data_IF_091759920685
#
_entry.id   IF_091759920685
#
_cell.length_a   1.000
_cell.length_b   1.000
_cell.length_c   1.000
_cell.angle_alpha   90.00
_cell.angle_beta   90.00
_cell.angle_gamma   90.00
#
_symmetry.space_group_name_H-M   'P 1'
#
loop_
_entity.id
_entity.type
_entity.pdbx_description
1 polymer ?
#
# COMPACT_ATOMS: atom_id res chain seq x y z
N UNK A 1 -0.20 50.70 -92.33
CA UNK A 1 0.97 49.74 -91.90
C UNK A 1 1.85 50.15 -90.65
N UNK A 2 1.89 48.75 -90.19
CA UNK A 2 2.58 48.57 -88.78
C UNK A 2 1.62 49.28 -87.61
N UNK A 3 1.56 48.58 -86.47
CA UNK A 3 1.90 47.47 -86.05
C UNK A 3 0.89 46.99 -84.97
N UNK A 4 0.51 45.61 -84.69
CA UNK A 4 -0.24 45.94 -83.57
C UNK A 4 0.69 44.95 -82.87
N UNK A 5 0.69 45.16 -81.03
CA UNK A 5 1.32 45.07 -80.41
C UNK A 5 0.95 44.05 -79.42
N UNK A 6 1.22 42.64 -79.20
CA UNK A 6 0.75 41.66 -78.59
C UNK A 6 1.11 41.85 -76.77
N UNK A 7 0.11 42.26 -76.38
CA UNK A 7 0.64 41.62 -74.69
C UNK A 7 -0.08 40.44 -74.01
N UNK A 8 0.81 39.72 -73.90
CA UNK A 8 0.62 38.21 -73.54
C UNK A 8 -0.08 38.00 -72.08
N UNK A 9 -1.14 37.78 -71.52
CA UNK A 9 -1.60 37.72 -69.82
C UNK A 9 -0.48 36.75 -69.55
N UNK A 10 0.20 36.15 -68.70
CA UNK A 10 1.02 35.25 -67.94
C UNK A 10 0.25 34.74 -66.71
N UNK A 11 -0.74 33.90 -67.40
CA UNK A 11 -1.32 32.54 -66.01
C UNK A 11 -0.44 32.16 -65.27
N UNK A 12 -0.31 33.04 -63.76
CA UNK A 12 0.39 31.86 -62.97
C UNK A 12 -0.50 31.06 -62.34
N UNK A 13 0.59 29.47 -62.84
CA UNK A 13 -0.52 28.24 -62.57
C UNK A 13 0.12 28.20 -60.73
N UNK A 14 -1.27 28.25 -60.19
CA UNK A 14 -1.01 27.76 -58.72
C UNK A 14 -0.72 26.50 -58.29
N UNK A 15 0.29 25.84 -58.04
CA UNK A 15 0.84 24.55 -57.63
C UNK A 15 0.43 24.33 -56.89
N UNK A 16 -0.67 23.79 -56.24
CA UNK A 16 -1.30 22.53 -55.29
C UNK A 16 -0.50 21.61 -54.49
N UNK A 17 0.38 22.10 -53.56
CA UNK A 17 0.94 21.25 -53.07
C UNK A 17 0.53 20.91 -52.64
N UNK A 18 1.03 19.02 -52.16
CA UNK A 18 0.07 18.16 -51.56
C UNK A 18 0.39 18.20 -49.94
N UNK A 19 -0.59 18.27 -49.42
CA UNK A 19 -0.65 18.57 -47.58
C UNK A 19 -0.09 16.94 -47.52
N UNK A 20 1.67 17.32 -46.70
CA UNK A 20 2.09 16.09 -46.29
C UNK A 20 1.37 15.81 -44.88
N UNK A 21 0.65 14.35 -44.53
CA UNK A 21 0.11 14.19 -43.90
C UNK A 21 1.37 13.80 -42.78
N UNK A 22 1.07 14.61 -41.65
CA UNK A 22 2.25 13.41 -40.48
C UNK A 22 1.73 12.23 -40.61
N UNK A 23 2.17 10.95 -40.94
CA UNK A 23 2.12 9.80 -40.12
C UNK A 23 2.75 10.09 -38.66
N UNK A 24 1.52 10.11 -38.03
CA UNK A 24 1.82 10.02 -36.54
C UNK A 24 2.33 8.55 -36.38
N UNK A 25 3.30 7.67 -36.76
CA UNK A 25 3.65 6.79 -36.14
C UNK A 25 3.60 6.65 -34.28
N UNK A 26 3.21 5.12 -34.19
CA UNK A 26 2.85 5.03 -32.73
C UNK A 26 4.21 4.99 -31.76
N UNK A 27 4.20 6.28 -31.48
CA UNK A 27 5.40 6.91 -30.51
C UNK A 27 5.18 5.59 -29.24
N UNK A 28 5.75 4.01 -29.69
CA UNK A 28 6.03 3.11 -28.25
C UNK A 28 7.01 3.94 -27.85
N UNK A 29 7.06 4.39 -26.98
CA UNK A 29 8.08 4.84 -26.04
C UNK A 29 9.41 3.92 -25.26
N UNK A 30 8.49 2.89 -24.54
CA UNK A 30 9.05 2.10 -23.64
C UNK A 30 8.19 0.38 -24.02
N UNK A 31 8.90 -0.52 -24.48
CA UNK A 31 7.55 -2.01 -23.54
C UNK A 31 8.16 -2.16 -22.48
N UNK A 32 7.83 -2.62 -21.32
CA UNK A 32 8.00 -3.42 -20.34
C UNK A 32 7.14 -4.54 -19.94
N UNK A 33 7.80 -5.58 -19.62
CA UNK A 33 7.40 -7.07 -19.39
C UNK A 33 7.11 -7.29 -17.87
N UNK A 34 6.26 -7.65 -17.51
CA UNK A 34 6.16 -8.12 -15.72
C UNK A 34 7.17 -9.69 -15.84
N UNK A 35 7.87 -9.83 -14.15
CA UNK A 35 8.48 -10.64 -13.87
C UNK A 35 7.29 -12.14 -13.97
N UNK A 36 7.43 -13.12 -14.49
CA UNK A 36 6.35 -14.29 -14.36
C UNK A 36 7.52 -14.82 -13.57
N UNK A 37 6.56 -16.15 -12.58
CA UNK A 37 6.88 -16.74 -11.49
C UNK A 37 7.42 -18.22 -12.47
N UNK A 38 8.67 -18.46 -12.58
CA UNK A 38 8.90 -19.63 -12.69
C UNK A 38 9.13 -20.92 -11.58
N UNK A 39 9.40 -20.38 -10.49
CA UNK A 39 9.32 -21.99 -8.96
C UNK A 39 8.22 -20.84 -8.23
N UNK A 40 7.91 -21.64 -7.44
CA UNK A 40 6.78 -21.00 -6.06
C UNK A 40 6.88 -22.09 -5.24
N UNK A 41 7.63 -21.77 -4.10
CA UNK A 41 7.33 -22.84 -3.06
C UNK A 41 6.51 -21.89 -1.75
N UNK A 42 5.25 -22.80 -1.55
CA UNK A 42 4.57 -22.91 -0.48
C UNK A 42 5.14 -22.90 1.04
N UNK A 43 4.88 -21.79 1.69
CA UNK A 43 5.35 -21.81 2.88
C UNK A 43 5.13 -23.02 4.13
N UNK A 44 5.88 -23.67 4.70
CA UNK A 44 6.01 -24.94 5.33
C UNK A 44 5.15 -24.51 6.32
N UNK A 45 3.68 -25.17 6.88
CA UNK A 45 2.60 -24.91 8.12
C UNK A 45 3.74 -25.51 9.13
N UNK A 46 3.81 -24.06 10.07
CA UNK A 46 4.82 -24.46 11.51
C UNK A 46 3.98 -25.36 12.53
N UNK A 47 4.44 -26.55 12.77
CA UNK A 47 4.38 -27.87 13.79
C UNK A 47 3.76 -27.53 14.67
N UNK A 48 3.99 -26.11 15.37
CA UNK A 48 3.76 -25.69 16.55
C UNK A 48 2.02 -25.12 16.69
N UNK A 49 2.15 -24.24 15.47
CA UNK A 49 0.89 -23.39 15.22
C UNK A 49 -0.27 -24.07 15.26
N UNK A 50 -0.01 -25.44 14.09
CA UNK A 50 -0.75 -26.52 13.57
C UNK A 50 -1.71 -27.30 14.89
N UNK A 51 -0.57 -27.50 15.57
CA UNK A 51 -0.82 -27.92 17.18
C UNK A 51 -1.87 -27.50 17.80
N UNK A 52 -1.78 -26.15 17.67
CA UNK A 52 -2.89 -25.45 18.48
C UNK A 52 -3.83 -25.02 17.67
N UNK A 53 -3.82 -26.04 16.53
CA UNK A 53 -4.83 -24.87 15.67
C UNK A 53 -5.16 -23.44 14.68
N UNK A 54 -3.71 -22.51 15.29
CA UNK A 54 -3.48 -21.56 14.87
C UNK A 54 -4.09 -20.96 13.22
N UNK A 55 -4.59 -20.11 13.47
CA UNK A 55 -4.48 -19.43 11.75
C UNK A 55 -4.06 -18.13 11.27
N UNK A 56 -3.51 -17.62 10.84
CA UNK A 56 -2.85 -16.06 10.20
C UNK A 56 -2.69 -16.11 8.37
N UNK A 57 -2.03 -14.83 8.48
CA UNK A 57 -1.52 -14.74 6.98
C UNK A 57 -0.16 -13.91 7.27
N UNK A 58 0.23 -13.38 6.66
CA UNK A 58 2.01 -12.49 6.57
C UNK A 58 1.52 -12.38 4.51
N UNK A 59 1.47 -10.93 4.65
CA UNK A 59 1.76 -9.95 4.04
C UNK A 59 2.73 -9.21 3.93
N UNK A 60 3.68 -9.81 2.42
CA UNK A 60 5.02 -9.82 2.06
C UNK A 60 5.29 -8.75 1.00
N UNK A 61 6.12 -7.63 0.91
CA UNK A 61 6.98 -6.89 -0.29
C UNK A 61 8.31 -7.72 -0.70
N UNK A 62 8.23 -7.94 -1.98
CA UNK A 62 9.70 -8.26 -2.16
C UNK A 62 10.14 -7.77 -3.51
N UNK A 63 11.68 -7.59 -3.77
CA UNK A 63 12.08 -7.09 -5.33
C UNK A 63 12.34 -8.63 -5.71
N UNK A 64 12.23 -8.77 -7.49
CA UNK A 64 13.30 -9.47 -8.61
C UNK A 64 13.69 -8.63 -8.88
N UNK A 65 14.91 -9.60 -9.08
CA UNK A 65 16.20 -8.55 -9.66
C UNK A 65 16.72 -9.59 -10.79
N UNK A 66 17.59 -8.93 -11.58
CA UNK A 66 17.72 -8.71 -13.03
C UNK A 66 17.76 -10.16 -13.54
N UNK A 67 17.93 -11.40 -12.32
CA UNK A 67 18.35 -12.76 -13.03
C UNK A 67 17.28 -13.27 -12.62
N UNK A 68 15.92 -12.94 -12.16
CA UNK A 68 15.16 -13.66 -11.66
C UNK A 68 14.57 -14.36 -10.10
N UNK A 69 15.78 -13.51 -9.12
CA UNK A 69 15.85 -14.26 -8.03
C UNK A 69 14.86 -12.85 -7.00
N UNK A 70 14.75 -13.50 -5.99
CA UNK A 70 13.75 -12.54 -4.95
C UNK A 70 15.05 -12.18 -4.17
N UNK A 71 15.01 -10.72 -3.67
CA UNK A 71 15.90 -10.27 -2.80
C UNK A 71 15.21 -8.95 -2.14
N UNK A 72 15.75 -8.65 -1.07
CA UNK A 72 14.78 -7.27 -0.11
C UNK A 72 13.29 -7.83 0.62
N UNK A 73 13.27 -8.91 0.85
CA UNK A 73 12.29 -8.97 1.48
C UNK A 73 11.75 -8.60 2.79
N UNK A 74 10.30 -7.63 2.60
CA UNK A 74 9.72 -7.42 3.80
C UNK A 74 8.30 -8.05 4.14
N UNK A 75 8.48 -8.08 5.97
CA UNK A 75 6.88 -8.23 6.08
C UNK A 75 6.16 -7.19 6.47
N UNK A 76 5.47 -6.58 5.78
CA UNK A 76 4.96 -5.31 5.61
C UNK A 76 3.49 -5.68 6.74
N UNK A 77 2.69 -6.48 6.74
CA UNK A 77 1.83 -6.73 7.32
C UNK A 77 1.80 -8.03 8.05
N UNK A 78 0.87 -8.40 9.06
CA UNK A 78 0.31 -10.13 9.51
C UNK A 78 -0.79 -10.13 10.84
N UNK A 79 -1.21 -11.46 10.54
CA UNK A 79 -1.54 -11.70 12.12
C UNK A 79 -1.05 -11.31 12.85
N UNK A 80 -0.09 -11.38 13.17
CA UNK A 80 0.98 -11.02 14.47
C UNK A 80 1.84 -12.50 15.04
N UNK A 81 1.79 -13.77 13.96
CA UNK A 81 2.12 -14.98 14.33
C UNK A 81 3.41 -14.81 13.69
N UNK A 82 4.61 -14.71 14.60
CA UNK A 82 5.64 -14.98 14.40
C UNK A 82 6.43 -15.94 13.51
N UNK A 83 6.08 -17.16 13.83
CA UNK A 83 6.47 -18.59 13.29
C UNK A 83 5.68 -18.35 12.04
N UNK A 84 4.43 -18.14 11.24
CA UNK A 84 4.24 -17.77 9.95
C UNK A 84 4.81 -16.75 8.86
N UNK A 85 5.36 -15.44 9.85
CA UNK A 85 6.23 -14.80 9.35
C UNK A 85 7.54 -15.25 8.97
N UNK A 86 7.98 -16.43 9.75
CA UNK A 86 9.39 -16.52 9.03
C UNK A 86 9.21 -17.90 8.38
N UNK A 87 8.16 -18.57 8.74
CA UNK A 87 7.81 -19.40 6.95
C UNK A 87 7.58 -18.93 5.90
N UNK A 88 6.50 -17.89 6.00
CA UNK A 88 6.55 -16.63 4.79
C UNK A 88 7.75 -17.07 4.38
N UNK A 89 8.68 -15.93 4.95
CA UNK A 89 9.61 -15.42 4.35
C UNK A 89 11.23 -16.41 3.98
N UNK A 90 10.98 -17.14 4.77
CA UNK A 90 11.49 -18.82 4.13
C UNK A 90 11.57 -19.53 2.61
N UNK A 91 10.03 -19.19 2.33
CA UNK A 91 9.50 -19.70 1.31
C UNK A 91 9.79 -18.68 0.07
N UNK A 92 9.40 -17.31 0.46
CA UNK A 92 9.61 -16.37 -0.88
C UNK A 92 11.08 -16.18 -1.08
N UNK A 93 11.94 -16.40 -0.66
CA UNK A 93 13.47 -16.49 -0.96
C UNK A 93 13.90 -17.37 -1.51
N UNK A 94 12.83 -19.00 -2.14
CA UNK A 94 13.14 -19.97 -2.63
C UNK A 94 12.53 -19.58 -4.17
N UNK A 95 11.90 -18.85 -4.13
CA UNK A 95 11.08 -18.45 -4.86
C UNK A 95 12.07 -18.01 -6.64
N UNK A 96 11.93 -18.49 -7.46
CA UNK A 96 12.43 -18.00 -8.71
C UNK A 96 11.42 -17.41 -10.27
N UNK A 97 11.83 -16.11 -10.70
CA UNK A 97 11.25 -16.00 -12.03
C UNK A 97 12.11 -15.66 -13.09
N UNK A 98 11.06 -15.60 -14.17
CA UNK A 98 12.00 -15.02 -15.47
C UNK A 98 11.70 -13.60 -14.72
N UNK A 99 12.89 -13.08 -15.25
CA UNK A 99 13.02 -11.43 -14.92
C UNK A 99 11.94 -10.73 -15.35
N UNK A 100 11.62 -9.46 -15.32
CA UNK A 100 11.10 -8.33 -15.88
C UNK A 100 12.05 -7.71 -16.93
N UNK A 101 11.32 -7.14 -18.16
CA UNK A 101 12.03 -6.54 -18.89
C UNK A 101 11.41 -5.50 -18.93
N UNK A 102 12.91 -4.50 -19.15
CA UNK A 102 12.60 -2.87 -20.37
C UNK A 102 12.97 -3.04 -21.59
N UNK A 103 12.51 -2.96 -22.79
CA UNK A 103 12.27 -2.49 -24.18
C UNK A 103 13.96 -4.46 -24.20
N UNK A 104 12.91 -5.65 -23.91
CA UNK A 104 14.02 -7.36 -23.83
C UNK A 104 15.46 -6.92 -23.05
N UNK A 105 15.58 -5.97 -22.44
CA UNK A 105 16.49 -5.53 -21.25
C UNK A 105 16.10 -6.18 -19.95
N UNK A 106 16.59 -7.55 -19.34
CA UNK A 106 16.40 -7.90 -17.99
C UNK A 106 16.25 -6.25 -16.69
N UNK A 107 15.64 -6.50 -16.14
CA UNK A 107 15.21 -5.15 -15.18
C UNK A 107 15.16 -5.57 -13.58
N UNK A 108 15.24 -4.78 -12.52
CA UNK A 108 14.55 -5.20 -11.48
C UNK A 108 12.79 -4.75 -11.18
N UNK A 109 11.77 -5.91 -10.90
CA UNK A 109 10.83 -5.41 -9.96
C UNK A 109 10.82 -5.25 -9.01
N UNK A 110 10.37 -4.23 -8.62
CA UNK A 110 10.35 -4.11 -7.22
C UNK A 110 9.22 -3.32 -6.28
N UNK A 111 8.39 -3.65 -6.72
CA UNK A 111 7.35 -3.56 -5.79
C UNK A 111 6.25 -4.41 -5.69
N UNK A 112 6.45 -5.56 -5.58
CA UNK A 112 5.52 -7.00 -5.72
C UNK A 112 5.49 -6.95 -4.26
N UNK A 113 3.90 -7.24 -4.05
CA UNK A 113 3.44 -7.89 -2.74
C UNK A 113 2.79 -9.20 -3.23
N UNK A 114 3.04 -9.94 -2.06
CA UNK A 114 2.54 -11.12 -2.24
C UNK A 114 1.87 -11.36 -0.43
N UNK A 115 0.41 -11.78 -0.61
CA UNK A 115 -0.03 -12.70 0.42
C UNK A 115 -0.04 -14.13 0.75
N UNK A 116 0.80 -14.62 1.89
CA UNK A 116 0.48 -16.16 2.76
C UNK A 116 -0.61 -16.47 3.27
N UNK A 117 -1.45 -17.16 3.33
CA UNK A 117 -2.08 -17.43 3.91
C UNK A 117 -2.08 -18.92 4.91
N UNK A 118 -2.30 -19.07 6.10
CA UNK A 118 -2.06 -20.11 6.97
C UNK A 118 -3.56 -20.58 7.47
N UNK A 119 -4.30 -21.40 6.32
CA UNK A 119 -5.93 -22.08 6.62
C UNK A 119 -5.38 -23.50 6.95
N UNK A 120 -6.52 -23.93 7.70
CA UNK A 120 -6.40 -25.50 8.40
C UNK A 120 -7.54 -25.58 7.73
N UNK A 121 -7.70 -26.85 6.29
CA UNK A 121 -8.57 -27.45 5.68
C UNK A 121 -9.62 -27.91 6.70
N UNK A 122 -10.14 -27.83 8.03
CA UNK A 122 -11.16 -28.34 8.89
C UNK A 122 -11.61 -27.10 9.97
N UNK A 123 -10.92 -26.30 9.62
CA UNK A 123 -10.86 -24.98 10.60
C UNK A 123 -12.85 -24.68 10.71
N UNK A 124 -13.32 -24.98 11.84
CA UNK A 124 -14.84 -24.41 12.08
C UNK A 124 -15.08 -23.12 11.85
N UNK A 125 -15.68 -22.43 10.56
CA UNK A 125 -16.07 -20.82 10.98
C UNK A 125 -16.96 -21.04 12.12
N UNK A 126 -16.67 -20.31 13.08
CA UNK A 126 -17.11 -20.06 14.45
C UNK A 126 -15.98 -19.47 15.44
N UNK A 127 -17.01 -19.34 16.68
CA UNK A 127 -16.39 -18.77 17.71
C UNK A 127 -16.29 -20.41 18.63
N UNK A 128 -15.43 -20.38 19.78
CA UNK A 128 -15.37 -21.21 20.39
C UNK A 128 -16.13 -20.64 21.91
N UNK A 129 -16.63 -21.59 22.45
CA UNK A 129 -17.47 -21.31 23.85
C UNK A 129 -16.43 -20.75 24.58
N UNK A 130 -15.35 -21.16 24.82
CA UNK A 130 -14.23 -20.50 25.79
C UNK A 130 -14.12 -18.98 25.19
N UNK A 131 -13.71 -19.00 23.75
CA UNK A 131 -13.60 -17.75 23.51
C UNK A 131 -14.60 -16.45 23.90
N UNK A 132 -16.25 -16.97 23.13
CA UNK A 132 -17.14 -16.38 23.21
C UNK A 132 -17.60 -15.90 24.69
N UNK A 133 -17.38 -16.54 26.02
CA UNK A 133 -17.31 -16.01 27.28
C UNK A 133 -16.64 -14.89 27.27
N UNK A 134 -15.59 -15.06 27.00
CA UNK A 134 -14.24 -14.02 27.58
C UNK A 134 -14.49 -12.84 26.64
N UNK A 135 -14.93 -13.11 25.08
CA UNK A 135 -14.49 -11.75 24.50
C UNK A 135 -16.09 -11.03 24.73
N UNK A 136 -17.39 -11.49 25.32
CA UNK A 136 -18.47 -11.13 25.31
C UNK A 136 -18.09 -9.98 26.65
N UNK A 137 -17.49 -10.70 27.75
CA UNK A 137 -17.02 -9.75 29.31
C UNK A 137 -16.13 -8.69 28.81
N UNK A 138 -15.51 -9.12 27.85
CA UNK A 138 -14.43 -8.03 27.40
C UNK A 138 -15.04 -6.26 26.62
N UNK A 139 -15.97 -6.70 25.96
CA UNK A 139 -16.65 -6.36 24.68
C UNK A 139 -18.07 -5.40 25.43
N UNK A 140 -18.74 -5.70 26.71
CA UNK A 140 -19.73 -5.46 28.13
C UNK A 140 -18.38 -4.27 28.39
N UNK A 141 -17.11 -4.72 29.05
CA UNK A 141 -16.82 -3.49 29.77
C UNK A 141 -16.26 -2.30 28.77
N UNK A 142 -15.55 -2.94 27.12
CA UNK A 142 -15.57 -1.88 26.54
C UNK A 142 -16.61 -0.68 25.60
N UNK A 143 -17.53 -1.35 25.75
CA UNK A 143 -18.97 -0.70 25.68
C UNK A 143 -19.48 0.51 26.84
N UNK A 144 -19.31 -0.50 28.19
CA UNK A 144 -19.26 0.42 29.38
C UNK A 144 -18.29 1.72 29.54
N UNK A 145 -17.54 1.87 28.91
CA UNK A 145 -16.24 2.84 29.15
C UNK A 145 -15.78 2.11 30.53
N UNK A 146 -15.43 0.84 31.02
CA UNK A 146 -15.24 0.33 31.98
C UNK A 146 -13.19 0.06 31.49
N UNK A 147 -12.81 1.26 30.77
CA UNK A 147 -11.27 0.61 30.48
C UNK A 147 -10.16 -0.15 31.16
N UNK A 148 -10.20 0.06 32.94
CA UNK A 148 -8.94 -0.17 33.80
C UNK A 148 -9.47 -2.09 33.36
N UNK A 149 -7.95 -2.75 33.17
CA UNK A 149 -8.39 -4.12 33.09
C UNK A 149 -8.32 -4.34 31.27
N UNK A 150 -8.53 -3.65 30.40
CA UNK A 150 -8.67 -4.13 29.54
C UNK A 150 -7.26 -4.62 28.59
N UNK A 151 -6.18 -3.69 28.53
CA UNK A 151 -5.20 -4.44 28.03
C UNK A 151 -4.67 -5.51 28.55
N UNK A 152 -5.30 -6.43 29.76
CA UNK A 152 -4.44 -7.62 30.42
C UNK A 152 -5.64 -8.90 30.32
N UNK A 153 -6.89 -8.00 29.57
CA UNK A 153 -8.03 -8.85 29.23
C UNK A 153 -7.68 -9.40 27.55
N UNK A 154 -7.41 -7.96 26.54
CA UNK A 154 -6.82 -8.76 25.61
C UNK A 154 -5.88 -9.05 25.33
N UNK A 155 -4.83 -9.35 26.13
CA UNK A 155 -3.63 -9.99 25.89
C UNK A 155 -4.12 -11.49 26.90
N UNK A 156 -4.97 -11.80 27.79
CA UNK A 156 -5.53 -13.02 28.13
C UNK A 156 -6.04 -13.80 26.81
N UNK A 157 -6.70 -12.88 26.04
CA UNK A 157 -7.89 -13.40 25.09
C UNK A 157 -6.87 -14.08 23.71
N UNK A 158 -5.91 -13.01 23.58
CA UNK A 158 -4.50 -13.46 22.48
C UNK A 158 -3.96 -14.89 23.07
N UNK A 159 -4.08 -15.22 24.45
CA UNK A 159 -3.24 -16.08 24.84
C UNK A 159 -3.66 -16.98 24.84
N UNK A 160 -5.64 -17.45 24.75
CA UNK A 160 -6.00 -18.69 24.96
C UNK A 160 -6.42 -19.58 23.51
N UNK A 161 -5.32 -18.63 22.67
CA UNK A 161 -4.59 -19.74 21.36
C UNK A 161 -6.06 -19.14 20.80
N UNK A 162 -6.62 -18.07 19.78
CA UNK A 162 -7.11 -17.46 18.75
C UNK A 162 -6.60 -18.68 17.72
N UNK A 163 -7.65 -19.57 17.54
CA UNK A 163 -7.77 -20.72 16.88
C UNK A 163 -8.10 -20.56 15.64
N UNK A 164 -8.67 -19.66 14.86
CA UNK A 164 -8.85 -19.74 13.47
C UNK A 164 -9.22 -18.19 13.15
N UNK A 165 -9.41 -17.89 11.81
CA UNK A 165 -10.03 -16.48 11.62
C UNK A 165 -11.00 -15.82 11.87
N UNK A 166 -11.94 -16.64 12.47
CA UNK A 166 -13.15 -15.98 13.10
C UNK A 166 -12.69 -15.28 14.36
N UNK A 167 -12.16 -16.11 15.22
CA UNK A 167 -11.75 -15.47 16.92
C UNK A 167 -10.79 -14.29 16.61
N UNK A 168 -9.72 -14.46 15.28
CA UNK A 168 -8.72 -13.34 15.02
C UNK A 168 -9.65 -12.05 14.82
N UNK A 169 -10.68 -12.13 13.78
CA UNK A 169 -11.44 -11.04 13.47
C UNK A 169 -12.00 -10.55 14.39
N UNK A 170 -12.32 -11.19 15.41
CA UNK A 170 -13.78 -10.81 16.55
C UNK A 170 -12.37 -9.76 17.55
N UNK A 171 -11.34 -10.73 17.22
CA UNK A 171 -10.06 -9.71 18.47
C UNK A 171 -9.81 -9.14 17.59
N UNK A 172 -9.12 -8.70 16.60
CA UNK A 172 -8.56 -7.67 16.07
C UNK A 172 -9.99 -6.12 16.10
N UNK A 173 -11.56 -6.74 15.96
CA UNK A 173 -12.34 -5.53 16.28
C UNK A 173 -12.26 -5.35 17.49
N UNK A 174 -12.30 -6.36 19.11
CA UNK A 174 -12.59 -5.72 20.10
C UNK A 174 -10.74 -4.32 20.51
N UNK A 175 -10.00 -5.05 19.60
CA UNK A 175 -8.43 -4.20 19.96
C UNK A 175 -9.01 -2.40 19.34
N UNK A 176 -9.69 -2.72 17.98
CA UNK A 176 -9.68 -1.31 17.34
C UNK A 176 -10.66 -1.09 18.19
N UNK A 177 -12.15 -1.29 19.23
CA UNK A 177 -12.89 -0.66 19.49
C UNK A 177 -12.03 0.07 21.25
N UNK A 178 -11.26 -0.96 21.63
CA UNK A 178 -10.48 -0.26 23.02
C UNK A 178 -10.05 0.63 22.75
N UNK A 179 -8.91 0.92 21.44
CA UNK A 179 -8.33 1.98 21.07
C UNK A 179 -9.23 3.14 20.51
N UNK A 180 -10.26 2.94 19.87
CA UNK A 180 -11.06 4.00 19.36
C UNK A 180 -11.49 4.33 20.48
N UNK A 181 -11.83 4.09 21.81
CA UNK A 181 -12.30 4.50 23.27
C UNK A 181 -10.94 5.35 23.75
N UNK A 182 -9.94 4.72 23.79
CA UNK A 182 -8.55 5.32 24.62
C UNK A 182 -8.07 6.82 23.33
N UNK A 183 -8.80 6.68 22.51
CA UNK A 183 -8.06 7.63 21.14
C UNK A 183 -6.96 7.59 20.74
N UNK A 184 -6.68 6.44 21.18
CA UNK A 184 -5.29 6.11 20.56
C UNK A 184 -4.94 5.49 18.55
N UNK A 185 -5.26 6.34 17.36
CA UNK A 185 -5.85 6.46 16.55
C UNK A 185 -5.00 5.53 15.53
N UNK A 186 -3.52 5.53 15.74
CA UNK A 186 -2.68 4.48 14.99
C UNK A 186 -3.01 3.02 15.05
N UNK A 187 -3.08 2.73 16.67
CA UNK A 187 -2.69 1.45 16.85
C UNK A 187 -4.45 0.88 16.53
N UNK A 188 -5.48 2.17 16.96
CA UNK A 188 -7.03 1.94 16.07
C UNK A 188 -6.80 1.36 14.44
N UNK A 189 -6.30 2.24 13.64
CA UNK A 189 -6.20 1.85 12.31
C UNK A 189 -5.07 0.41 11.94
N UNK A 190 -3.99 0.24 12.96
CA UNK A 190 -3.42 -1.36 13.07
C UNK A 190 -4.43 -2.47 13.08
N UNK A 191 -5.28 -2.19 13.80
CA UNK A 191 -6.31 -3.50 13.95
C UNK A 191 -7.37 -3.32 13.18
N UNK A 192 -7.70 -2.45 12.36
CA UNK A 192 -8.81 -2.57 11.36
C UNK A 192 -8.38 -2.69 10.10
N UNK A 193 -6.55 -2.28 9.77
CA UNK A 193 -6.06 -3.15 8.58
C UNK A 193 -6.44 -4.32 9.12
N UNK A 194 -5.99 -5.43 9.83
CA UNK A 194 -6.08 -6.80 9.98
C UNK A 194 -7.52 -7.41 9.90
N UNK A 195 -8.50 -6.30 10.37
CA UNK A 195 -9.87 -6.79 9.56
C UNK A 195 -10.08 -6.21 8.71
N UNK A 196 -10.01 -5.38 8.07
CA UNK A 196 -10.08 -5.07 6.48
C UNK A 196 -9.61 -6.31 5.14
N UNK A 197 -8.23 -6.48 5.86
CA UNK A 197 -8.04 -7.95 5.00
C UNK A 197 -8.99 -9.20 4.60
N UNK A 198 -9.26 -9.85 5.57
CA UNK A 198 -9.94 -10.41 5.61
C UNK A 198 -11.43 -11.17 6.67
N UNK A 199 -11.43 -9.95 7.16
CA UNK A 199 -12.79 -10.38 8.12
C UNK A 199 -13.63 -10.06 7.20
N UNK A 200 -14.28 -9.90 6.15
CA UNK A 200 -15.60 -9.97 5.35
C UNK A 200 -16.13 -11.70 4.96
N UNK A 201 -15.60 -12.53 5.48
CA UNK A 201 -15.08 -14.06 5.26
C UNK A 201 -15.80 -14.57 6.65
N UNK A 202 -15.34 -13.68 7.86
CA UNK A 202 -15.12 -14.50 9.30
C UNK A 202 -16.14 -13.35 10.45
N UNK A 203 -16.97 -12.30 10.04
CA UNK A 203 -17.39 -11.05 10.61
C UNK A 203 -19.09 -11.63 10.16
N UNK A 204 -20.01 -10.82 10.62
CA UNK A 204 -21.19 -10.52 10.02
C UNK A 204 -20.79 -9.07 9.20
N UNK A 205 -21.26 -8.92 8.34
CA UNK A 205 -21.51 -7.91 7.23
C UNK A 205 -21.31 -6.52 8.07
N UNK A 206 -22.33 -5.98 8.76
CA UNK A 206 -22.49 -4.48 9.47
C UNK A 206 -20.87 -4.25 10.18
N UNK A 207 -20.34 -5.27 11.22
CA UNK A 207 -18.98 -5.39 11.93
C UNK A 207 -18.07 -5.26 10.55
N UNK A 208 -18.12 -5.69 9.34
CA UNK A 208 -16.77 -5.82 9.04
C UNK A 208 -17.03 -3.97 7.60
N UNK A 209 -17.96 -3.97 7.36
CA UNK A 209 -18.48 -2.54 6.81
C UNK A 209 -17.69 -1.65 7.35
N UNK A 210 -18.55 -1.96 8.99
CA UNK A 210 -18.17 -0.46 10.13
C UNK A 210 -16.82 -0.12 10.37
N UNK A 211 -16.09 -1.65 10.10
CA UNK A 211 -14.95 -1.49 10.59
C UNK A 211 -13.85 -0.71 9.39
N UNK A 212 -14.34 -1.09 7.83
CA UNK A 212 -13.37 -0.53 6.94
C UNK A 212 -14.01 1.03 6.82
N UNK A 213 -14.80 1.20 7.05
CA UNK A 213 -15.67 2.80 7.21
C UNK A 213 -14.64 3.91 7.96
N UNK A 214 -14.63 2.90 9.02
CA UNK A 214 -13.25 3.25 10.25
C UNK A 214 -12.01 3.51 9.49
N UNK A 215 -11.59 2.73 9.01
CA UNK A 215 -10.15 2.97 8.74
C UNK A 215 -9.88 3.71 7.41
N UNK A 216 -11.03 4.11 6.51
CA UNK A 216 -11.25 4.96 5.43
C UNK A 216 -11.15 6.35 5.83
N UNK A 217 -11.75 6.60 6.98
CA UNK A 217 -11.84 7.94 8.04
C UNK A 217 -10.53 8.15 8.70
N UNK A 218 -9.69 7.21 9.48
CA UNK A 218 -8.91 7.63 10.27
C UNK A 218 -7.52 7.53 9.24
N UNK A 219 -7.22 6.58 8.20
CA UNK A 219 -6.80 7.29 7.19
C UNK A 219 -7.16 8.66 6.22
N UNK A 220 -7.78 9.10 6.14
CA UNK A 220 -8.15 10.44 6.09
C UNK A 220 -7.93 11.68 7.20
N UNK A 221 -7.97 11.14 8.18
CA UNK A 221 -7.58 11.90 9.51
C UNK A 221 -5.89 12.17 9.83
N UNK A 222 -5.19 11.06 9.42
CA UNK A 222 -3.60 11.09 9.05
C UNK A 222 -2.91 11.38 8.10
N UNK A 223 -3.91 12.16 6.92
CA UNK A 223 -3.34 12.32 5.98
C UNK A 223 -2.74 11.02 4.83
N UNK A 224 -3.02 9.80 5.35
CA UNK A 224 -2.65 9.04 4.50
C UNK A 224 -3.77 8.60 3.24
N UNK A 225 -3.76 9.74 2.17
CA UNK A 225 -4.66 9.51 1.16
C UNK A 225 -4.75 8.72 0.20
N UNK A 226 -3.36 7.82 -0.35
CA UNK A 226 -3.80 6.84 -1.03
C UNK A 226 -4.39 5.62 -0.51
N UNK A 227 -4.21 5.39 1.18
CA UNK A 227 -4.77 4.54 1.93
C UNK A 227 -6.09 4.40 2.19
N UNK A 228 -6.66 6.04 2.25
CA UNK A 228 -8.00 6.05 2.58
C UNK A 228 -8.51 6.06 1.01
N UNK A 229 -8.37 6.25 0.19
CA UNK A 229 -8.55 5.90 -1.37
C UNK A 229 -8.92 4.45 -1.58
N UNK A 230 -7.81 3.44 -0.99
CA UNK A 230 -7.56 1.85 -1.30
C UNK A 230 -9.15 1.58 -0.59
N UNK A 231 -9.16 1.88 0.77
CA UNK A 231 -10.21 1.77 1.74
C UNK A 231 -11.44 1.58 1.64
N UNK A 232 -11.89 2.89 0.76
CA UNK A 232 -13.02 3.71 0.26
C UNK A 232 -13.52 2.67 -0.87
N UNK A 233 -12.47 2.22 -1.93
CA UNK A 233 -12.94 1.52 -2.99
C UNK A 233 -13.25 0.02 -2.49
N UNK A 234 -12.13 -0.60 -1.22
CA UNK A 234 -12.94 -1.81 -1.20
C UNK A 234 -14.23 -1.87 -0.45
N UNK A 235 -14.60 -0.37 0.52
CA UNK A 235 -15.70 -0.05 0.68
C UNK A 235 -16.64 -0.05 -0.33
N UNK A 236 -16.73 0.52 -1.05
CA UNK A 236 -17.68 0.72 -2.37
C UNK A 236 -18.23 -0.54 -2.92
N UNK A 237 -17.15 -1.30 -2.70
CA UNK A 237 -17.51 -2.90 -3.98
C UNK A 237 -17.65 -4.23 -2.64
N UNK A 238 -17.91 -3.61 -1.10
CA UNK A 238 -18.21 -4.26 -0.09
C UNK A 238 -20.18 -4.15 -0.13
N UNK A 239 -20.87 -5.48 -0.87
CA UNK A 239 -22.79 -5.50 -0.10
C UNK A 239 -22.63 -4.86 1.45
N UNK A 240 -23.47 -3.66 1.31
CA UNK A 240 -23.70 -3.28 2.59
C UNK A 240 -23.10 -2.13 2.98
N UNK A 241 -21.93 -1.70 2.13
CA UNK A 241 -21.34 -0.51 2.21
C UNK A 241 -21.72 0.73 1.67
N UNK A 242 -23.18 0.20 0.77
CA UNK A 242 -23.74 1.78 0.08
C UNK A 242 -23.89 2.94 1.06
N UNK A 243 -24.26 2.89 2.35
CA UNK A 243 -24.82 4.03 3.07
C UNK A 243 -23.47 5.09 3.36
N UNK A 244 -22.54 4.16 3.79
CA UNK A 244 -21.22 4.63 4.29
C UNK A 244 -20.10 5.33 2.87
N UNK A 245 -20.36 4.60 2.06
CA UNK A 245 -19.79 4.85 0.46
C UNK A 245 -20.43 6.72 0.29
N UNK A 246 -21.66 6.91 0.25
CA UNK A 246 -22.95 7.81 0.16
C UNK A 246 -22.27 8.81 0.88
N UNK A 247 -22.08 8.67 2.47
CA UNK A 247 -21.22 10.00 3.30
C UNK A 247 -19.61 10.15 2.87
N UNK A 248 -19.29 9.07 2.29
CA UNK A 248 -17.49 9.41 2.39
C UNK A 248 -17.52 9.72 1.17
N UNK A 249 -17.83 9.85 0.35
CA UNK A 249 -17.62 10.29 -1.31
C UNK A 249 -17.60 11.25 -1.53
N UNK A 250 -17.62 12.83 -0.90
CA UNK A 250 -17.75 13.99 -0.84
C UNK A 250 -16.25 14.42 0.19
N UNK A 251 -15.79 13.85 0.22
CA UNK A 251 -14.30 13.63 1.25
C UNK A 251 -13.43 13.24 0.60
N UNK A 252 -13.54 11.85 -0.58
CA UNK A 252 -12.87 11.17 -1.20
C UNK A 252 -12.56 12.29 -2.42
N UNK A 253 -13.57 12.84 -2.87
CA UNK A 253 -13.74 14.07 -3.77
C UNK A 253 -12.73 14.92 -3.47
N UNK A 254 -13.12 15.56 -2.13
CA UNK A 254 -12.08 16.88 -2.18
C UNK A 254 -10.71 15.92 -1.31
N UNK A 255 -10.09 14.74 -1.49
CA UNK A 255 -8.85 14.71 -1.43
C UNK A 255 -8.19 14.04 -2.83
N UNK A 256 -9.04 14.24 -3.90
CA UNK A 256 -8.56 13.39 -5.27
C UNK A 256 -8.03 15.06 -5.63
N UNK A 257 -9.13 16.47 -5.61
CA UNK A 257 -8.78 17.73 -6.07
C UNK A 257 -7.54 18.32 -5.16
N UNK A 258 -7.37 17.49 -3.56
CA UNK A 258 -6.38 18.02 -2.96
C UNK A 258 -4.95 17.48 -3.26
N UNK A 259 -5.10 16.33 -4.09
CA UNK A 259 -3.95 16.12 -4.48
C UNK A 259 -3.06 16.33 -5.83
N UNK A 260 -4.35 16.92 -6.82
CA UNK A 260 -4.15 17.49 -7.77
C UNK A 260 -3.15 18.39 -7.78
N UNK A 261 -3.96 19.56 -6.58
CA UNK A 261 -3.37 21.02 -6.55
C UNK A 261 -1.79 20.81 -5.67
N UNK A 262 -0.84 21.02 -6.55
CA UNK A 262 0.63 21.01 -6.70
C UNK A 262 1.10 21.86 -5.82
N UNK A 263 0.29 23.42 -5.58
CA UNK A 263 0.49 24.42 -4.50
C UNK A 263 0.39 24.08 -2.93
N UNK A 264 -0.30 22.87 -2.84
CA UNK A 264 -0.59 22.06 -1.89
C UNK A 264 0.55 21.13 -1.27
N UNK A 265 0.58 21.00 0.12
CA UNK A 265 1.93 20.01 0.62
C UNK A 265 0.81 18.64 1.78
N UNK A 266 1.65 17.35 1.41
CA UNK A 266 0.73 16.19 1.93
C UNK A 266 1.70 16.55 3.06
N UNK A 267 1.15 16.37 4.52
CA UNK A 267 1.84 16.15 5.74
C UNK A 267 1.16 14.73 6.36
N UNK A 268 2.54 13.95 6.72
CA UNK A 268 2.03 12.86 6.88
C UNK A 268 2.85 12.36 8.13
N UNK A 269 2.67 12.22 9.05
CA UNK A 269 3.12 11.54 10.50
C UNK A 269 3.39 10.02 10.56
N UNK A 270 4.87 9.85 10.54
CA UNK A 270 5.66 8.63 10.97
C UNK A 270 6.03 8.61 12.14
N UNK A 271 5.75 7.10 13.23
CA UNK A 271 6.12 6.54 14.19
C UNK A 271 6.95 5.06 13.60
N UNK A 272 7.51 4.70 13.88
CA UNK A 272 8.69 3.50 14.05
C UNK A 272 8.21 2.49 14.77
N UNK A 273 7.74 1.57 14.23
CA UNK A 273 6.81 0.79 15.11
C UNK A 273 8.00 -0.66 15.44
N UNK A 274 7.02 -1.60 16.38
CA UNK A 274 8.39 -2.80 16.77
C UNK A 274 8.65 -3.19 15.67
N UNK A 275 8.26 -3.00 14.86
CA UNK A 275 8.88 -3.69 13.56
C UNK A 275 10.31 -3.09 12.75
N UNK A 276 11.03 -1.86 13.30
CA UNK A 276 11.94 -1.39 13.32
C UNK A 276 11.69 -0.57 11.67
N UNK A 277 10.29 -0.64 11.42
CA UNK A 277 9.66 -0.09 10.15
C UNK A 277 8.78 0.64 10.16
N UNK A 278 8.39 1.75 9.13
CA UNK A 278 7.16 2.24 8.53
C UNK A 278 7.34 2.74 7.03
N UNK A 279 5.64 2.13 6.58
CA UNK A 279 5.69 2.65 5.41
C UNK A 279 4.40 3.37 5.27
N UNK A 280 4.67 3.80 3.73
CA UNK A 280 3.29 4.58 2.91
C UNK A 280 3.99 4.63 1.74
N UNK A 281 2.46 4.83 0.98
CA UNK A 281 1.63 4.77 -0.54
C UNK A 281 2.25 6.34 -0.60
N UNK A 282 3.08 6.52 -1.20
CA UNK A 282 3.03 7.78 -2.10
C UNK A 282 1.79 8.15 -2.93
N UNK A 283 1.30 9.63 -2.91
CA UNK A 283 0.05 10.07 -3.22
C UNK A 283 0.64 11.11 -4.52
N UNK A 284 2.05 11.56 -4.53
CA UNK A 284 2.69 12.49 -5.62
C UNK A 284 4.05 11.86 -5.57
N UNK A 285 4.86 12.81 -6.74
CA UNK A 285 5.67 12.54 -6.92
C UNK A 285 7.51 12.77 -6.56
N UNK A 286 6.86 13.63 -5.33
CA UNK A 286 8.24 14.19 -4.80
C UNK A 286 7.70 14.20 -2.88
N UNK A 287 8.89 14.20 -2.75
CA UNK A 287 8.80 14.45 -0.90
C UNK A 287 9.79 13.89 -0.06
N UNK A 288 9.68 14.89 1.03
CA UNK A 288 11.29 15.50 1.95
C UNK A 288 10.99 14.48 3.50
N UNK A 289 11.86 13.84 4.44
CA UNK A 289 11.48 13.80 5.29
C UNK A 289 11.75 15.34 6.58
N UNK A 290 11.37 15.46 7.05
CA UNK A 290 11.53 16.17 8.69
C UNK A 290 10.96 16.11 9.83
N UNK A 291 11.24 16.46 10.65
CA UNK A 291 11.37 16.95 12.21
C UNK A 291 11.43 15.87 12.28
N UNK A 292 13.07 15.00 12.36
CA UNK A 292 13.08 13.55 13.11
C UNK A 292 12.94 13.86 14.78
N UNK A 293 12.64 12.97 15.50
CA UNK A 293 12.63 12.85 17.08
C UNK A 293 13.48 11.47 16.80
N UNK A 294 14.41 10.91 17.63
CA UNK A 294 15.12 9.92 17.55
C UNK A 294 15.96 9.33 16.60
N UNK A 295 15.86 7.95 16.58
CA UNK A 295 17.14 7.45 15.56
C UNK A 295 16.45 6.63 14.05
N UNK A 296 16.62 7.46 12.65
CA UNK A 296 15.94 6.62 11.36
C UNK A 296 17.32 6.26 10.39
N UNK A 297 17.81 4.97 10.65
CA UNK A 297 18.67 4.38 10.08
C UNK A 297 19.17 4.30 8.05
N UNK A 298 17.76 4.15 7.42
CA UNK A 298 17.34 3.85 6.05
C UNK A 298 16.02 4.41 6.05
N UNK A 299 16.09 4.95 4.69
CA UNK A 299 15.01 4.96 3.41
C UNK A 299 15.04 4.43 2.48
N UNK A 300 14.01 3.12 2.17
CA UNK A 300 13.94 2.74 1.07
C UNK A 300 12.50 3.04 0.03
N UNK A 301 12.50 3.44 -1.14
CA UNK A 301 11.63 3.62 -1.87
C UNK A 301 11.49 2.79 -3.12
N UNK A 302 10.53 1.75 -3.13
CA UNK A 302 10.15 0.74 -3.99
C UNK A 302 8.68 0.98 -4.70
N UNK A 303 9.13 1.23 -6.07
CA UNK A 303 7.94 1.89 -7.15
C UNK A 303 8.09 0.95 -8.45
N UNK A 304 7.40 0.27 -9.15
CA UNK A 304 7.13 -0.92 -9.64
C UNK A 304 8.18 -1.65 -10.45
N UNK A 305 9.14 -0.40 -10.90
CA UNK A 305 10.45 -1.01 -11.73
C UNK A 305 11.74 -0.11 -11.23
N UNK A 306 11.60 0.37 -10.23
CA UNK A 306 12.96 1.02 -9.26
C UNK A 306 12.86 0.73 -7.85
N UNK A 307 14.11 0.51 -7.67
CA UNK A 307 14.16 0.12 -5.82
C UNK A 307 15.20 1.39 -5.55
N UNK A 308 15.43 1.83 -4.81
CA UNK A 308 16.33 2.41 -4.34
C UNK A 308 16.61 2.69 -2.67
N UNK A 309 17.63 3.06 -2.14
CA UNK A 309 17.96 2.86 -0.74
C UNK A 309 18.78 3.97 -0.98
N UNK A 310 18.31 4.81 0.03
CA UNK A 310 19.18 6.28 0.71
C UNK A 310 19.39 6.07 2.37
N UNK A 311 20.45 6.80 2.69
CA UNK A 311 20.56 7.35 4.25
C UNK A 311 19.64 8.64 4.01
N UNK A 312 18.82 8.52 5.64
CA UNK A 312 17.82 9.75 5.72
C UNK A 312 18.50 10.87 6.10
N UNK A 313 19.07 11.76 5.45
CA UNK A 313 18.81 13.36 5.81
C UNK A 313 17.53 14.57 5.64
N UNK A 314 17.62 14.95 6.68
CA UNK A 314 16.39 15.58 6.49
C UNK A 314 16.60 16.72 5.83
N UNK A 315 15.23 16.98 5.08
CA UNK A 315 14.95 18.53 4.79
C UNK A 315 15.40 18.21 3.24
N UNK A 316 16.26 17.35 2.84
CA UNK A 316 16.51 16.54 1.35
C UNK A 316 15.15 16.22 0.67
N UNK A 317 14.99 16.62 -0.50
CA UNK A 317 14.11 16.75 -1.58
C UNK A 317 14.08 15.45 -2.60
N UNK A 318 13.51 14.24 -2.24
CA UNK A 318 13.36 13.00 -3.10
C UNK A 318 11.97 13.13 -4.35
N UNK A 319 12.66 13.35 -5.84
CA UNK A 319 11.72 13.21 -6.63
C UNK A 319 12.03 12.48 -7.56
N UNK A 320 10.72 11.73 -7.55
CA UNK A 320 10.40 10.12 -8.43
C UNK A 320 10.05 10.46 -9.86
N UNK A 321 10.71 10.02 -10.64
CA UNK A 321 10.23 9.88 -12.06
C UNK A 321 8.85 9.53 -12.31
N UNK A 322 8.18 10.17 -13.02
CA UNK A 322 6.58 9.29 -13.00
C UNK A 322 6.64 7.92 -14.11
N UNK A 323 8.21 7.98 -14.62
CA UNK A 323 8.24 6.26 -15.25
C UNK A 323 8.07 5.18 -14.16
N UNK A 324 8.33 6.04 -13.24
CA UNK A 324 8.69 4.85 -11.39
C UNK A 324 7.31 3.81 -11.64
N UNK A 325 6.36 4.87 -11.08
CA UNK A 325 5.01 4.77 -10.96
C UNK A 325 4.57 3.54 -9.58
N UNK A 326 3.67 3.70 -9.16
CA UNK A 326 3.28 3.30 -7.59
C UNK A 326 4.02 2.56 -6.69
N UNK A 327 5.27 4.01 -6.27
CA UNK A 327 5.74 4.07 -5.60
C UNK A 327 5.27 3.93 -3.97
N UNK A 328 5.75 3.21 -2.90
CA UNK A 328 5.98 2.97 -1.54
C UNK A 328 7.23 3.37 -1.03
N UNK A 329 7.13 4.33 0.03
CA UNK A 329 8.36 4.73 0.99
C UNK A 329 7.97 3.40 2.27
N UNK A 330 9.44 2.88 2.82
CA UNK A 330 9.81 2.43 4.04
C UNK A 330 10.74 3.48 4.26
N UNK A 331 10.97 3.68 5.86
CA UNK A 331 11.70 4.63 6.73
C UNK A 331 11.79 3.67 7.68
N UNK A 332 13.14 3.07 8.16
CA UNK A 332 13.67 2.05 9.16
C UNK A 332 14.42 2.84 9.96
N UNK A 333 14.28 2.28 10.99
CA UNK A 333 14.91 3.32 12.49
C UNK A 333 14.38 2.13 13.43
N UNK A 334 14.59 3.14 15.00
CA UNK A 334 14.56 2.65 16.37
C UNK A 334 13.06 2.57 16.75
N UNK A 335 12.58 1.59 16.89
CA UNK A 335 11.11 2.07 17.87
C UNK A 335 10.79 3.24 18.43
N UNK A 336 9.80 3.94 18.09
CA UNK A 336 9.17 5.00 18.69
C UNK A 336 10.16 6.42 17.79
N UNK A 337 11.02 5.85 17.17
CA UNK A 337 11.24 7.41 16.66
C UNK A 337 10.05 7.66 15.42
N UNK A 338 10.32 9.53 15.67
CA UNK A 338 8.78 10.04 14.71
C UNK A 338 9.40 11.08 14.08
N UNK A 339 9.26 11.14 12.59
CA UNK A 339 9.28 12.03 11.84
C UNK A 339 7.83 12.55 10.96
N UNK A 340 7.84 13.47 9.81
CA UNK A 340 6.93 14.30 9.20
C UNK A 340 7.69 13.76 7.90
N UNK A 341 7.10 12.71 7.10
CA UNK A 341 7.08 12.75 5.75
C UNK A 341 6.00 13.93 4.91
N UNK A 342 6.99 14.74 3.89
CA UNK A 342 6.08 15.89 3.88
C UNK A 342 5.83 15.87 1.76
N UNK A 343 4.97 15.04 1.19
CA UNK A 343 4.47 14.85 0.15
C UNK A 343 4.34 16.06 -0.78
N UNK A 344 5.17 16.53 -1.67
CA UNK A 344 5.41 18.00 -2.79
C UNK A 344 5.14 17.51 -4.05
N UNK A 345 4.71 18.37 -4.90
CA UNK A 345 4.79 18.35 -6.39
C UNK A 345 6.20 18.02 -6.78
N UNK A 346 6.47 17.10 -8.01
CA UNK A 346 7.97 17.40 -8.46
C UNK A 346 8.09 18.64 -9.52
N UNK A 347 9.00 19.37 -9.02
CA UNK A 347 9.42 20.37 -10.02
C UNK A 347 10.04 19.99 -11.26
N UNK A 348 10.07 19.26 -12.03
CA UNK A 348 10.84 18.90 -12.82
C UNK A 348 11.46 19.86 -13.55
N UNK A 349 13.09 19.66 -13.41
CA UNK A 349 14.12 20.26 -14.08
C UNK A 349 14.42 19.39 -14.86
N UNK A 350 14.12 19.98 -16.07
CA UNK A 350 14.47 19.55 -17.56
C UNK A 350 16.01 18.97 -17.27
N UNK A 351 15.98 17.97 -17.52
CA UNK A 351 17.63 16.96 -17.63
C UNK A 351 18.20 18.41 -18.80
N UNK A 352 18.99 19.38 -18.11
CA UNK A 352 20.08 20.01 -19.19
C UNK A 352 21.12 18.91 -19.91
N UNK A 353 20.62 19.28 -21.26
CA UNK A 353 21.86 18.63 -22.20
C UNK A 353 23.21 19.60 -22.22
N UNK A 354 23.42 19.38 -20.82
CA UNK A 354 24.96 19.61 -21.10
C UNK A 354 26.23 19.22 -21.74
N UNK A 355 26.20 19.31 -23.38
CA UNK A 355 26.91 19.15 -24.03
C UNK A 355 28.46 19.64 -23.28
N UNK A 356 29.26 18.51 -22.91
CA UNK A 356 30.93 18.64 -23.23
C UNK A 356 31.48 17.96 -24.38
#
# INVERSE_FOLDING_TARGET
MSFISAMLLSAVSSQVTPANNPQIGDIHKETIVNAVAVKRVEPVYPVQAARKGQEGWVELSYVVNENGEVESVLVENSSGIRSFEKAALNAVKQWKFDPATQNNKPVKQCQNQIQMNFLLNNAEVGVSRRFLGRYKKLITKIENNELEGVPEKLEELRAINLGNFTENSHFWTAEARYYYKTGEKEKELEALNKVAYRGKEYLNRDMYVASVARATILNLEKNKLKHAMLMFDKLSQTKGGESHTKQLFPYIDKVEAFIADESKQIWVQGEISERSIWQHDLARSAFTIANVQGNLTSLEVRCANQYSVYDVKQGLQWNIPQSWQRCRVYVHGSKGATFNLVETSSTEQTPSTGKA
#
